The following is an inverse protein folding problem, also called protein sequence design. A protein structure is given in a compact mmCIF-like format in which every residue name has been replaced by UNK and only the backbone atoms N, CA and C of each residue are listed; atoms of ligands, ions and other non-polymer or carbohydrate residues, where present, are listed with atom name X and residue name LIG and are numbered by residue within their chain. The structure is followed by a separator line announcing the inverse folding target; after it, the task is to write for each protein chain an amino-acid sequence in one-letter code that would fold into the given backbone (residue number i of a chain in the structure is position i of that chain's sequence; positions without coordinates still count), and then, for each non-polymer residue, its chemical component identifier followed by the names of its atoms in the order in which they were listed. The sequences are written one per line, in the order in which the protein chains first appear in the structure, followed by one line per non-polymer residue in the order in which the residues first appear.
data_IF_123529050445
#
_entry.id   IF_123529050445
#
_cell.length_a   1.000
_cell.length_b   1.000
_cell.length_c   1.000
_cell.angle_alpha   90.00
_cell.angle_beta   90.00
_cell.angle_gamma   90.00
#
_symmetry.space_group_name_H-M   'P 1'
#
loop_
_entity.id
_entity.type
_entity.pdbx_description
1 polymer ?
#
# COMPACT_ATOMS: atom_id res chain seq x y z
N UNK A 1 -32.38 -15.92 -34.74
CA UNK A 1 -30.91 -15.88 -34.00
C UNK A 1 -31.18 -14.29 -32.71
N UNK A 2 -31.19 -14.55 -31.64
CA UNK A 2 -31.17 -13.30 -30.77
C UNK A 2 -30.26 -12.45 -30.61
N UNK A 3 -30.30 -11.72 -30.51
CA UNK A 3 -29.27 -10.45 -30.39
C UNK A 3 -28.76 -11.05 -28.72
N UNK A 4 -28.25 -10.68 -28.47
CA UNK A 4 -27.71 -10.38 -26.62
C UNK A 4 -27.49 -9.18 -26.72
N UNK A 5 -28.42 -8.31 -25.87
CA UNK A 5 -28.54 -7.51 -25.39
C UNK A 5 -27.51 -6.77 -24.37
N UNK A 6 -26.06 -6.46 -25.12
CA UNK A 6 -24.64 -6.20 -23.99
C UNK A 6 -24.81 -5.02 -23.02
N UNK A 7 -24.82 -4.60 -22.05
CA UNK A 7 -24.40 -3.31 -21.72
C UNK A 7 -23.09 -2.57 -21.78
N UNK A 8 -23.02 -1.94 -22.82
CA UNK A 8 -21.34 -1.11 -22.91
C UNK A 8 -21.14 -0.94 -22.43
N UNK A 9 -21.71 0.19 -20.91
CA UNK A 9 -21.54 0.86 -19.69
C UNK A 9 -20.61 -0.08 -18.85
N UNK A 10 -21.07 -1.27 -18.43
CA UNK A 10 -20.77 -2.27 -17.52
C UNK A 10 -19.03 -2.88 -18.51
N UNK A 11 -19.45 -3.38 -19.61
CA UNK A 11 -18.25 -3.61 -20.19
C UNK A 11 -17.16 -2.61 -20.72
N UNK A 12 -17.46 -1.27 -20.23
CA UNK A 12 -16.41 -0.81 -20.78
C UNK A 12 -15.83 -0.39 -19.00
N UNK A 13 -16.45 -0.35 -18.17
CA UNK A 13 -16.18 0.11 -16.63
C UNK A 13 -15.27 -1.81 -16.35
N UNK A 14 -15.41 -2.73 -16.88
CA UNK A 14 -14.79 -4.15 -16.75
C UNK A 14 -13.82 -3.81 -17.61
N UNK A 15 -13.39 -3.27 -18.35
CA UNK A 15 -12.12 -2.75 -19.52
C UNK A 15 -11.39 -1.80 -18.64
N UNK A 16 -11.53 -0.86 -17.82
CA UNK A 16 -11.07 -0.05 -17.60
C UNK A 16 -10.76 -0.26 -16.15
N UNK A 17 -11.22 -1.42 -14.93
CA UNK A 17 -10.73 -2.06 -14.51
C UNK A 17 -9.58 -3.22 -14.56
N UNK A 18 -9.69 -3.68 -15.86
CA UNK A 18 -8.51 -4.81 -15.91
C UNK A 18 -7.40 -3.95 -16.13
N UNK A 19 -7.42 -2.57 -17.05
CA UNK A 19 -6.70 -1.85 -17.18
C UNK A 19 -5.39 -1.64 -16.26
N UNK A 20 -6.33 -0.99 -14.97
CA UNK A 20 -5.98 -0.40 -14.03
C UNK A 20 -5.52 -1.41 -13.28
N UNK A 21 -5.75 -2.64 -12.93
CA UNK A 21 -4.69 -3.92 -12.41
C UNK A 21 -3.44 -4.25 -13.43
N UNK A 22 -3.41 -4.31 -14.31
CA UNK A 22 -2.39 -4.17 -15.04
C UNK A 22 -1.83 -3.28 -14.94
N UNK A 23 -2.35 -1.37 -14.91
CA UNK A 23 -0.51 -1.14 -14.36
C UNK A 23 -0.66 -1.05 -12.98
N UNK A 24 -1.35 -1.76 -11.80
CA UNK A 24 -0.88 -1.97 -10.87
C UNK A 24 0.17 -3.18 -10.52
N UNK A 25 0.26 -4.24 -11.60
CA UNK A 25 0.83 -5.48 -11.49
C UNK A 25 2.16 -4.95 -11.66
N UNK A 26 2.32 -3.91 -13.07
CA UNK A 26 3.58 -3.63 -13.74
C UNK A 26 4.51 -2.77 -12.17
N UNK A 27 3.08 -1.56 -12.09
CA UNK A 27 3.99 -1.03 -10.69
C UNK A 27 4.23 -1.51 -9.51
N UNK A 28 3.92 -3.18 -9.10
CA UNK A 28 4.31 -4.01 -7.94
C UNK A 28 5.70 -4.38 -8.58
N UNK A 29 5.92 -4.77 -9.57
CA UNK A 29 6.99 -5.10 -10.17
C UNK A 29 7.91 -3.84 -10.47
N UNK A 30 7.64 -2.78 -10.85
CA UNK A 30 8.96 -1.60 -11.05
C UNK A 30 9.27 -0.88 -9.85
N UNK A 31 8.48 -0.76 -8.84
CA UNK A 31 8.53 -0.24 -7.66
C UNK A 31 8.35 -1.01 -6.27
N UNK A 32 8.51 -2.39 -6.53
CA UNK A 32 8.97 -3.50 -5.70
C UNK A 32 7.35 -3.26 -4.48
N UNK A 33 7.19 -2.55 -4.16
CA UNK A 33 5.88 -2.68 -2.62
C UNK A 33 4.70 -1.39 -3.02
N UNK A 34 3.94 -2.04 -3.04
CA UNK A 34 2.73 -1.08 -2.91
C UNK A 34 2.37 0.11 -2.04
N UNK A 35 1.99 1.02 -2.57
CA UNK A 35 1.63 2.34 -1.28
C UNK A 35 1.10 1.76 0.02
N UNK A 36 0.48 0.79 0.10
CA UNK A 36 -0.48 0.39 1.25
C UNK A 36 0.66 -0.76 1.78
N UNK A 37 1.85 -1.60 1.34
CA UNK A 37 2.76 -2.29 2.11
C UNK A 37 3.53 -1.43 2.55
N UNK A 38 3.85 -0.15 1.87
CA UNK A 38 5.18 1.03 2.18
C UNK A 38 4.32 2.06 4.20
N UNK A 39 3.01 2.16 3.60
CA UNK A 39 2.46 2.82 4.89
C UNK A 39 2.39 1.83 5.84
N UNK A 40 1.98 0.61 5.53
CA UNK A 40 2.13 -0.77 6.90
C UNK A 40 3.25 -0.37 7.42
N UNK A 41 4.63 -0.87 6.46
CA UNK A 41 5.95 -0.64 7.18
C UNK A 41 6.19 0.30 7.69
N UNK A 42 6.06 1.60 7.32
CA UNK A 42 6.34 3.14 7.98
C UNK A 42 5.35 2.87 9.30
N UNK A 43 4.23 2.58 9.22
CA UNK A 43 3.52 2.35 11.11
C UNK A 43 3.98 1.35 11.42
N UNK A 44 4.76 0.50 10.71
CA UNK A 44 5.14 -0.87 12.12
C UNK A 44 6.53 -0.17 12.36
N UNK A 45 7.20 0.52 11.82
CA UNK A 45 8.73 0.76 12.17
C UNK A 45 8.40 2.20 12.90
N UNK A 46 7.36 3.10 12.72
CA UNK A 46 7.29 3.86 13.70
C UNK A 46 6.41 3.47 15.25
N UNK A 47 5.85 2.41 15.18
CA UNK A 47 5.75 2.07 16.43
C UNK A 47 6.91 1.44 17.23
N UNK A 48 7.62 0.86 16.41
CA UNK A 48 9.24 0.65 17.07
C UNK A 48 9.96 0.99 17.56
N UNK A 49 9.82 2.55 16.94
CA UNK A 49 10.79 3.10 17.70
C UNK A 49 10.14 4.10 18.60
N UNK A 50 8.89 4.35 18.70
CA UNK A 50 8.25 4.85 19.46
C UNK A 50 7.99 3.90 21.04
N UNK A 51 8.46 2.29 20.67
CA UNK A 51 8.94 1.55 22.16
C UNK A 51 9.88 1.29 22.27
N UNK A 52 11.10 1.29 22.02
CA UNK A 52 12.33 1.95 21.79
C UNK A 52 12.58 2.96 22.83
N UNK A 53 12.29 4.03 22.70
CA UNK A 53 12.03 5.63 23.16
C UNK A 53 11.54 5.42 24.49
N UNK A 54 10.23 4.35 24.59
CA UNK A 54 9.52 4.86 25.77
C UNK A 54 10.05 3.96 26.68
N UNK A 55 11.41 2.66 26.43
CA UNK A 55 12.12 2.10 27.50
C UNK A 55 13.25 2.10 27.25
N UNK A 56 13.45 4.11 26.65
CA UNK A 56 14.60 4.28 26.82
C UNK A 56 14.66 4.98 28.15
N UNK A 57 15.62 4.29 29.01
CA UNK A 57 16.29 4.42 30.60
C UNK A 57 17.22 6.48 29.77
N UNK A 58 16.56 7.16 30.40
CA UNK A 58 17.46 8.13 30.08
C UNK A 58 18.51 8.14 31.41
N UNK A 59 19.80 7.71 31.42
CA UNK A 59 21.15 8.11 31.96
C UNK A 59 20.79 8.79 32.62
N UNK A 60 20.42 9.43 33.80
CA UNK A 60 20.73 10.76 33.94
C UNK A 60 22.00 11.16 35.14
N UNK A 61 23.31 10.17 34.17
CA UNK A 61 24.36 9.85 34.45
C UNK A 61 25.57 10.31 34.09
N UNK A 62 24.81 12.13 33.26
CA UNK A 62 25.86 13.13 32.77
C UNK A 62 26.07 14.32 33.93
N UNK A 63 26.37 14.10 35.09
CA UNK A 63 27.06 15.09 36.08
C UNK A 63 28.04 15.02 35.62
N UNK A 64 28.55 16.69 35.29
CA UNK A 64 29.47 17.11 35.63
C UNK A 64 29.96 17.75 36.99
#
# INVERSE_FOLDING_TARGET
MSAEIVNLRRARKAKAREKAAESAAENRVLFGRTKAERERSEAEAAQAERRIEAHRLRRDDETP
#
